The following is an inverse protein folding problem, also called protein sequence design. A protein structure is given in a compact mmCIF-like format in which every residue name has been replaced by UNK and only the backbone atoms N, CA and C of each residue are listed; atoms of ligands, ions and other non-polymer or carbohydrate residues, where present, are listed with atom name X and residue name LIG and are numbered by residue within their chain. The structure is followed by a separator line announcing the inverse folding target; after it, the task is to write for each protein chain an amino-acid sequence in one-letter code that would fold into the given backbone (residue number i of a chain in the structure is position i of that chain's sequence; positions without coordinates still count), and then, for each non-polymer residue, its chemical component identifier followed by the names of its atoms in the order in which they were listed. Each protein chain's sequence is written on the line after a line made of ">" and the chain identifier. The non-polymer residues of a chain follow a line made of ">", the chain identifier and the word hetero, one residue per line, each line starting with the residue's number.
data_IF_020311378339
#
_entry.id   IF_020311378339
#
_cell.length_a   1.000
_cell.length_b   1.000
_cell.length_c   1.000
_cell.angle_alpha   90.00
_cell.angle_beta   90.00
_cell.angle_gamma   90.00
#
_symmetry.space_group_name_H-M   'P 1'
#
loop_
_entity.id
_entity.type
_entity.pdbx_description
1 polymer ?
#
# COMPACT_ATOMS: atom_id res chain seq x y z
N UNK A 1 10.77 -4.77 -13.53
CA UNK A 1 12.15 -4.03 -14.93
C UNK A 1 12.76 -3.97 -13.32
N UNK A 2 14.55 -4.20 -14.10
CA UNK A 2 15.10 -4.55 -12.62
C UNK A 2 15.53 -3.33 -12.80
N UNK A 3 15.35 -2.67 -11.06
CA UNK A 3 15.44 -0.73 -10.77
C UNK A 3 16.99 -0.84 -10.97
N UNK A 4 17.28 0.39 -11.37
CA UNK A 4 18.67 0.68 -11.17
C UNK A 4 18.82 1.17 -10.08
N UNK A 5 20.16 0.96 -10.06
CA UNK A 5 20.74 1.21 -8.23
C UNK A 5 20.97 2.89 -8.04
N UNK A 6 20.51 3.50 -8.56
CA UNK A 6 20.28 4.90 -9.06
C UNK A 6 18.72 5.37 -9.03
N UNK A 7 17.50 4.71 -9.45
CA UNK A 7 16.56 5.28 -9.55
C UNK A 7 15.66 6.24 -8.50
N UNK A 8 15.45 7.03 -8.57
CA UNK A 8 14.93 7.47 -7.95
C UNK A 8 13.13 7.12 -7.65
N UNK A 9 12.73 6.83 -6.77
CA UNK A 9 11.21 6.73 -6.73
C UNK A 9 10.22 7.52 -6.31
N UNK A 10 9.57 8.36 -7.47
CA UNK A 10 8.69 9.37 -6.64
C UNK A 10 7.47 8.90 -6.39
N UNK A 11 6.98 8.73 -5.43
CA UNK A 11 6.05 7.93 -4.36
C UNK A 11 5.03 9.08 -4.08
N UNK A 12 3.94 9.68 -5.02
CA UNK A 12 3.05 10.43 -4.69
C UNK A 12 1.86 10.28 -3.48
N UNK A 13 1.60 11.03 -2.71
CA UNK A 13 0.07 10.55 -2.13
C UNK A 13 -1.00 11.32 -3.42
N UNK A 14 -2.12 10.42 -3.02
CA UNK A 14 -3.04 10.76 -3.81
C UNK A 14 -4.51 10.60 -2.70
N UNK A 15 -5.58 11.09 -2.77
CA UNK A 15 -6.51 11.10 -2.08
C UNK A 15 -7.60 10.09 -2.77
N UNK A 16 -7.66 10.37 -4.02
CA UNK A 16 -8.31 9.72 -4.38
C UNK A 16 -8.25 8.78 -6.17
N UNK A 17 -8.84 7.66 -6.41
CA UNK A 17 -8.48 7.81 -8.34
C UNK A 17 -8.49 8.62 -9.13
N UNK A 18 -9.01 9.95 -9.12
CA UNK A 18 -8.61 10.84 -9.99
C UNK A 18 -7.96 11.72 -10.35
N UNK A 19 -6.71 11.73 -8.51
CA UNK A 19 -5.72 12.78 -7.94
C UNK A 19 -4.66 11.30 -8.61
N UNK A 20 -4.62 10.50 -8.19
CA UNK A 20 -3.70 9.35 -8.69
C UNK A 20 -3.67 9.41 -10.21
N UNK A 21 -4.34 9.70 -11.38
CA UNK A 21 -4.39 9.30 -12.32
C UNK A 21 -3.30 10.55 -12.75
N UNK A 22 -3.68 11.89 -12.39
CA UNK A 22 -3.26 12.79 -12.33
C UNK A 22 -1.42 13.05 -11.93
N UNK A 23 -1.47 12.52 -10.68
CA UNK A 23 -0.01 12.06 -10.44
C UNK A 23 0.93 11.25 -11.64
N UNK A 24 0.22 10.39 -12.21
CA UNK A 24 1.06 9.59 -12.75
C UNK A 24 1.37 10.18 -13.70
N UNK A 25 0.19 10.94 -14.18
CA UNK A 25 0.49 11.66 -15.58
C UNK A 25 1.61 12.79 -15.35
N UNK A 26 1.89 13.22 -14.88
CA UNK A 26 2.78 14.46 -14.17
C UNK A 26 3.87 13.35 -13.90
N UNK A 27 4.72 12.62 -13.62
CA UNK A 27 5.82 11.82 -13.51
C UNK A 27 6.02 11.16 -12.54
N UNK A 28 4.55 10.98 -11.27
CA UNK A 28 4.79 9.65 -10.21
C UNK A 28 5.04 8.65 -10.47
N UNK A 29 6.41 7.89 -10.05
CA UNK A 29 6.50 6.22 -10.51
C UNK A 29 5.64 5.64 -9.43
N UNK A 30 5.13 6.06 -8.29
CA UNK A 30 4.34 5.22 -7.44
C UNK A 30 3.31 5.88 -7.01
N UNK A 31 1.91 6.14 -6.70
CA UNK A 31 1.26 6.33 -5.94
C UNK A 31 0.02 5.83 -4.84
N UNK A 32 0.19 6.37 -3.72
CA UNK A 32 -0.20 5.90 -2.60
C UNK A 32 -1.49 6.15 -2.38
N UNK A 33 -2.74 4.99 -2.16
CA UNK A 33 -4.55 5.66 -2.05
C UNK A 33 -4.66 4.88 -0.94
N UNK A 34 -5.40 5.65 -0.28
CA UNK A 34 -6.55 4.73 1.06
C UNK A 34 -7.31 3.46 0.34
N UNK A 35 -7.60 2.30 0.87
CA UNK A 35 -8.77 1.39 0.24
C UNK A 35 -10.16 1.52 1.22
N UNK A 36 -10.71 1.04 1.05
CA UNK A 36 -12.24 0.89 1.04
C UNK A 36 -12.61 0.92 3.17
N UNK A 37 -11.24 0.31 3.33
CA UNK A 37 -10.86 0.22 4.58
C UNK A 37 -9.91 0.43 5.10
N UNK A 38 -9.59 0.08 6.87
CA UNK A 38 -8.20 0.23 7.54
C UNK A 38 -7.20 1.17 6.97
N UNK A 39 -7.48 2.25 6.16
CA UNK A 39 -6.76 3.33 6.34
C UNK A 39 -6.69 4.76 7.07
N UNK A 40 -5.94 5.19 7.97
CA UNK A 40 -6.32 6.21 8.93
C UNK A 40 -6.57 7.16 8.35
N UNK A 41 -6.77 7.90 6.81
CA UNK A 41 -7.28 8.90 6.20
C UNK A 41 -8.72 8.75 5.75
N UNK A 42 -10.11 9.18 7.23
CA UNK A 42 -11.08 8.91 6.69
C UNK A 42 -11.79 9.76 5.73
N UNK A 43 -11.24 10.78 5.15
CA UNK A 43 -11.88 11.10 4.14
C UNK A 43 -10.97 11.18 2.90
N UNK A 44 -9.91 9.89 2.55
CA UNK A 44 -9.46 9.47 1.54
C UNK A 44 -9.32 7.85 1.37
N UNK A 45 -10.60 7.34 1.64
CA UNK A 45 -10.85 6.05 1.14
C UNK A 45 -11.31 5.47 -0.22
N UNK A 46 -11.12 4.62 -1.03
CA UNK A 46 -11.51 4.01 -2.19
C UNK A 46 -11.89 3.34 -2.43
N UNK A 47 -13.17 3.49 -3.28
CA UNK A 47 -13.74 1.68 -3.33
C UNK A 47 -12.39 0.89 -4.30
N UNK A 48 -12.84 -0.51 -4.06
CA UNK A 48 -11.97 -1.67 -4.66
C UNK A 48 -12.24 -1.70 -6.06
N UNK A 49 -13.31 -1.14 -6.94
CA UNK A 49 -13.50 -1.00 -7.54
C UNK A 49 -12.94 -0.10 -8.96
N UNK A 50 -12.50 1.02 -7.91
CA UNK A 50 -12.05 2.56 -8.28
C UNK A 50 -10.49 2.04 -8.60
N UNK A 51 -9.94 1.02 -7.62
CA UNK A 51 -8.59 0.68 -7.60
C UNK A 51 -8.61 0.14 -8.43
N UNK A 52 -9.53 -1.56 -8.84
CA UNK A 52 -9.12 -1.86 -9.83
C UNK A 52 -9.02 -1.57 -11.60
N UNK A 53 -9.61 -0.22 -11.47
CA UNK A 53 -10.29 0.38 -12.89
C UNK A 53 -8.82 1.59 -12.71
N UNK A 54 -7.81 1.76 -11.19
CA UNK A 54 -6.86 2.61 -11.92
C UNK A 54 -5.61 1.83 -11.74
N UNK A 55 -5.90 0.68 -11.66
CA UNK A 55 -4.21 -0.52 -11.34
C UNK A 55 -3.62 -0.12 -12.85
N UNK A 56 -4.46 -1.16 -14.18
CA UNK A 56 -4.09 -1.07 -15.30
C UNK A 56 -3.52 0.25 -15.92
N UNK A 57 -4.42 1.45 -15.90
CA UNK A 57 -4.10 2.80 -16.12
C UNK A 57 -2.52 2.73 -15.69
N UNK A 58 -2.36 2.76 -14.37
CA UNK A 58 -0.83 3.22 -13.17
C UNK A 58 0.57 1.89 -14.41
N UNK A 59 -0.11 0.78 -14.58
CA UNK A 59 0.92 0.25 -14.61
C UNK A 59 1.17 0.26 -16.47
N UNK A 60 0.56 0.75 -17.51
CA UNK A 60 0.41 1.20 -18.32
C UNK A 60 1.48 2.54 -18.79
N UNK A 61 1.65 3.06 -17.35
CA UNK A 61 2.58 4.57 -17.44
C UNK A 61 3.72 3.90 -17.28
N UNK A 62 3.94 2.62 -16.19
CA UNK A 62 5.08 2.07 -15.57
C UNK A 62 4.65 2.07 -13.86
N UNK A 63 3.81 2.91 -13.60
CA UNK A 63 3.53 3.69 -12.57
C UNK A 63 2.82 2.46 -11.60
N UNK A 64 3.26 2.28 -9.99
CA UNK A 64 3.01 1.43 -9.06
C UNK A 64 2.00 1.94 -8.39
N UNK A 65 0.79 0.86 -7.55
CA UNK A 65 -0.35 1.38 -7.03
C UNK A 65 0.45 0.68 -5.51
N UNK A 66 0.19 1.87 -4.58
CA UNK A 66 0.19 1.64 -3.22
C UNK A 66 -0.84 1.39 -2.45
N UNK A 67 -1.18 0.64 -1.85
CA UNK A 67 -2.74 0.83 -0.41
C UNK A 67 -2.35 0.95 0.88
N UNK A 68 -2.68 1.71 1.41
CA UNK A 68 -2.37 2.08 2.61
C UNK A 68 -3.63 1.12 4.20
N UNK A 69 -3.04 0.43 4.67
CA UNK A 69 -3.42 -0.49 5.70
C UNK A 69 -3.19 -0.32 6.74
N UNK A 70 -3.10 1.32 7.28
CA UNK A 70 -2.15 1.72 8.74
C UNK A 70 -3.21 2.08 9.93
N UNK A 71 -4.23 1.16 10.16
CA UNK A 71 -4.82 1.32 10.93
C UNK A 71 -4.17 0.27 12.00
N UNK A 72 -4.78 0.31 13.43
CA UNK A 72 -4.70 -0.79 14.70
C UNK A 72 -5.24 -1.71 14.51
N UNK A 73 -5.43 -2.93 14.13
CA UNK A 73 -6.66 -3.97 13.81
C UNK A 73 -7.15 -4.68 15.15
N UNK A 74 -8.33 -4.24 15.79
CA UNK A 74 -8.76 -5.36 16.63
C UNK A 74 -9.38 -6.77 16.18
N UNK A 75 -9.28 -7.75 16.96
CA UNK A 75 -9.49 -9.03 16.59
C UNK A 75 -10.54 -9.33 15.39
N UNK A 76 -11.98 -8.85 15.86
CA UNK A 76 -12.73 -8.90 14.72
C UNK A 76 -12.52 -8.29 13.44
N UNK A 77 -11.48 -7.55 13.30
CA UNK A 77 -11.06 -7.00 12.30
C UNK A 77 -10.18 -7.45 11.37
N UNK A 78 -9.64 -8.65 11.75
CA UNK A 78 -8.27 -9.64 11.11
C UNK A 78 -8.53 -9.87 9.99
N UNK A 79 -10.23 -10.95 10.34
CA UNK A 79 -10.59 -12.12 9.14
C UNK A 79 -10.73 -10.44 8.04
N UNK A 80 -11.93 -9.62 7.87
CA UNK A 80 -12.12 -9.02 7.22
C UNK A 80 -10.63 -8.02 6.48
N UNK A 81 -9.79 -7.83 7.44
CA UNK A 81 -8.43 -6.95 6.83
C UNK A 81 -7.62 -8.20 5.76
N UNK A 82 -7.96 -9.61 5.94
CA UNK A 82 -6.72 -10.74 5.24
C UNK A 82 -8.07 -10.75 3.86
N UNK A 83 -9.35 -10.28 3.87
CA UNK A 83 -9.72 -10.85 2.84
C UNK A 83 -9.66 -9.33 2.05
N UNK A 84 -10.15 -8.12 2.83
CA UNK A 84 -9.43 -6.68 1.91
C UNK A 84 -8.04 -6.88 1.16
N UNK A 85 -7.23 -7.46 1.85
CA UNK A 85 -5.37 -7.79 1.02
C UNK A 85 -5.90 -8.37 0.15
N UNK A 86 -6.39 -9.70 0.31
CA UNK A 86 -6.75 -10.62 -1.17
C UNK A 86 -7.09 -10.15 -2.15
N UNK A 87 -8.31 -9.04 -2.02
CA UNK A 87 -8.74 -8.44 -2.97
C UNK A 87 -8.13 -7.61 -3.72
N UNK A 88 -7.26 -6.90 -3.17
CA UNK A 88 -6.76 -5.93 -3.21
C UNK A 88 -5.66 -6.07 -4.24
N UNK A 89 -4.67 -7.74 -3.87
CA UNK A 89 -3.48 -8.09 -4.37
C UNK A 89 -3.96 -8.77 -6.01
N UNK A 90 -5.68 -9.01 -5.92
CA UNK A 90 -6.43 -9.79 -7.00
C UNK A 90 -6.85 -8.72 -8.50
N UNK A 91 -6.33 -7.32 -7.35
CA UNK A 91 -6.37 -6.18 -8.67
C UNK A 91 -5.57 -5.90 -9.21
N UNK A 92 -4.26 -6.29 -8.64
CA UNK A 92 -3.28 -5.94 -8.95
C UNK A 92 -2.06 -4.75 -8.21
N UNK A 93 -2.59 -4.68 -6.94
CA UNK A 93 -1.88 -3.49 -6.72
C UNK A 93 -0.37 -4.17 -5.72
N UNK A 94 0.77 -2.96 -6.07
CA UNK A 94 1.81 -3.50 -5.80
C UNK A 94 2.44 -3.86 -4.71
N UNK A 95 1.99 -2.97 -3.51
CA UNK A 95 2.38 -3.04 -2.29
C UNK A 95 1.22 -2.88 -1.22
N UNK A 96 1.54 -2.88 0.10
CA UNK A 96 0.73 -2.61 1.06
C UNK A 96 1.55 -1.42 2.23
N UNK A 97 1.19 -0.60 2.79
CA UNK A 97 1.67 0.76 3.55
C UNK A 97 1.06 0.01 5.04
N UNK A 98 1.83 -0.79 5.44
CA UNK A 98 1.00 -1.05 7.01
C UNK A 98 1.44 -0.96 8.33
N UNK A 99 1.06 -0.78 9.35
CA UNK A 99 1.20 -0.31 10.69
C UNK A 99 1.29 -1.70 11.74
N UNK A 100 0.50 -2.33 11.36
CA UNK A 100 0.01 -3.32 12.58
C UNK A 100 0.71 -4.86 12.12
N UNK A 101 1.50 -4.98 12.93
CA UNK A 101 2.62 -6.25 12.88
C UNK A 101 1.33 -7.68 12.62
N UNK A 102 -0.05 -7.79 13.23
CA UNK A 102 -1.05 -8.83 13.33
C UNK A 102 -1.13 -9.37 11.51
N UNK A 103 -1.20 -8.27 11.04
CA UNK A 103 -0.89 -8.51 9.96
C UNK A 103 0.23 -9.70 9.03
N UNK A 104 1.04 -9.62 9.95
CA UNK A 104 2.35 -10.93 9.81
C UNK A 104 1.59 -12.31 10.10
N UNK A 105 0.70 -12.18 10.84
CA UNK A 105 0.14 -13.68 11.34
C UNK A 105 -0.60 -14.54 10.01
N UNK A 106 -1.13 -13.13 9.38
CA UNK A 106 -1.95 -13.60 8.77
C UNK A 106 -1.95 -14.38 7.01
N UNK A 107 -2.95 -15.18 6.67
CA UNK A 107 -2.69 -16.12 5.35
C UNK A 107 -3.18 -14.96 3.94
N UNK A 108 -2.18 -14.16 4.28
CA UNK A 108 -2.01 -13.25 2.86
C UNK A 108 -1.49 -13.65 1.71
N UNK A 109 -2.04 -13.36 0.59
CA UNK A 109 -0.93 -13.20 -0.48
C UNK A 109 0.20 -12.90 -0.44
N UNK A 110 1.48 -12.94 -1.56
CA UNK A 110 2.76 -12.72 -1.57
C UNK A 110 2.44 -11.05 -2.26
N UNK A 111 2.18 -10.60 -1.32
CA UNK A 111 1.98 -8.71 -1.24
C UNK A 111 3.74 -8.00 -1.01
N UNK A 112 4.30 -7.28 -1.41
CA UNK A 112 4.83 -5.97 -1.02
C UNK A 112 4.42 -5.68 0.49
N UNK A 113 4.79 -5.47 1.56
CA UNK A 113 5.01 -4.57 2.64
C UNK A 113 5.98 -3.90 2.98
N UNK A 114 4.69 -2.41 3.16
CA UNK A 114 5.79 -1.40 3.47
C UNK A 114 5.71 -0.83 5.23
N UNK A 115 6.35 -0.54 5.53
CA UNK A 115 6.43 -0.10 7.26
C UNK A 115 5.71 1.69 6.92
N UNK A 116 4.35 1.37 7.56
CA UNK A 116 3.67 3.46 7.69
C UNK A 116 5.05 4.12 8.53
N UNK A 117 4.60 5.05 8.21
CA UNK A 117 5.32 6.13 8.71
C UNK A 117 5.29 5.80 10.58
N UNK A 118 4.00 5.50 10.60
CA UNK A 118 3.07 5.47 12.20
C UNK A 118 3.56 3.87 13.09
N UNK A 119 4.36 3.57 12.30
CA UNK A 119 5.46 2.29 12.79
C UNK A 119 6.92 3.00 13.88
N UNK A 120 6.54 4.47 13.18
CA UNK A 120 7.95 5.03 14.41
C UNK A 120 8.91 4.68 14.52
N UNK A 121 9.89 4.26 13.55
CA UNK A 121 11.12 3.52 13.37
C UNK A 121 12.38 4.49 14.12
N UNK A 122 12.55 4.91 15.31
CA UNK A 122 13.10 5.94 15.68
C UNK A 122 15.10 4.46 16.53
N UNK A 123 15.18 3.54 16.24
CA UNK A 123 15.91 2.60 16.56
C UNK A 123 16.20 2.17 15.51
N UNK A 124 17.74 1.56 15.27
CA UNK A 124 18.13 0.55 14.51
C UNK A 124 17.63 -0.69 14.82
N UNK A 125 17.38 -1.16 15.96
CA UNK A 125 16.74 -2.42 15.85
C UNK A 125 15.68 -2.79 15.43
N UNK A 126 14.67 -1.53 15.75
CA UNK A 126 13.09 -1.38 14.92
C UNK A 126 13.49 -1.44 13.28
N UNK A 127 14.30 -0.71 12.98
CA UNK A 127 14.36 -0.86 11.09
C UNK A 127 14.64 -2.43 11.19
N UNK A 128 16.28 -3.02 11.44
CA UNK A 128 16.61 -4.39 11.63
C UNK A 128 15.36 -5.35 11.72
N UNK A 129 14.00 -5.27 12.60
CA UNK A 129 13.55 -5.94 13.04
C UNK A 129 12.51 -6.16 11.90
N UNK A 130 11.58 -5.35 11.24
CA UNK A 130 11.13 -4.96 10.46
C UNK A 130 11.29 -5.27 8.84
N UNK A 131 12.87 -5.11 8.70
CA UNK A 131 13.55 -6.02 7.58
C UNK A 131 13.55 -7.30 7.65
N UNK A 132 13.54 -7.72 9.09
CA UNK A 132 14.17 -9.54 8.91
C UNK A 132 12.74 -9.94 9.05
N UNK A 133 11.34 -9.36 8.69
CA UNK A 133 10.26 -9.77 8.75
C UNK A 133 9.17 -9.22 7.39
N UNK A 134 10.23 -8.84 6.72
CA UNK A 134 9.53 -9.02 5.62
C UNK A 134 9.19 -7.42 4.79
N UNK A 135 9.53 -6.33 5.44
CA UNK A 135 9.02 -4.92 4.87
C UNK A 135 10.85 -4.22 4.84
#
# INVERSE_FOLDING_TARGET
>A
MRQQPHYLELLSPARDAAIAREAILHGADAVYIGGPGFGARHNASNSLRDIADLVPFAHRYGARIFVTLNTILHDDELEPAQRLITDLYNTGVDALIVQDMGILELDIPPIELHASTQCDIRSVEKAKFLADVGF
#
